data_IF_209203355058
#
_entry.id   IF_209203355058
#
_cell.length_a   1.000
_cell.length_b   1.000
_cell.length_c   1.000
_cell.angle_alpha   90.00
_cell.angle_beta   90.00
_cell.angle_gamma   90.00
#
_symmetry.space_group_name_H-M   'P 1'
#
loop_
_entity.id
_entity.type
_entity.pdbx_description
1 polymer ?
#
# COMPACT_ATOMS: atom_id res chain seq x y z
N UNK A 1 -14.67 -45.97 21.21
CA UNK A 1 -15.59 -45.23 20.20
C UNK A 1 -15.18 -43.33 20.60
N UNK A 2 -14.79 -43.25 21.51
CA UNK A 2 -14.58 -41.62 21.31
C UNK A 2 -12.69 -41.30 21.07
N UNK A 3 -12.02 -41.65 20.91
CA UNK A 3 -11.29 -41.79 19.88
C UNK A 3 -11.00 -41.78 18.89
N UNK A 4 -11.67 -42.68 18.06
CA UNK A 4 -12.15 -41.90 16.48
C UNK A 4 -12.86 -41.03 16.33
N UNK A 5 -13.73 -40.36 17.17
CA UNK A 5 -14.46 -39.10 16.35
C UNK A 5 -13.57 -38.04 17.26
N UNK A 6 -12.74 -37.52 17.56
CA UNK A 6 -11.71 -36.59 18.29
C UNK A 6 -10.59 -36.51 17.00
N UNK A 7 -10.45 -37.52 16.39
CA UNK A 7 -9.51 -37.95 15.13
C UNK A 7 -9.85 -37.45 14.56
N UNK A 8 -11.35 -37.84 13.59
CA UNK A 8 -12.11 -37.77 12.77
C UNK A 8 -12.40 -35.64 12.65
N UNK A 9 -12.74 -35.55 13.69
CA UNK A 9 -13.33 -33.90 13.76
C UNK A 9 -12.06 -33.22 13.56
N UNK A 10 -10.96 -33.57 13.99
CA UNK A 10 -8.95 -33.12 13.60
C UNK A 10 -8.85 -32.59 12.15
N UNK A 11 -8.90 -34.31 11.77
CA UNK A 11 -8.85 -34.34 9.93
C UNK A 11 -10.01 -33.63 9.45
N UNK A 12 -10.94 -33.48 9.93
CA UNK A 12 -12.28 -32.65 9.01
C UNK A 12 -11.98 -31.33 9.57
N UNK A 13 -11.53 -30.72 10.18
CA UNK A 13 -11.19 -29.39 10.58
C UNK A 13 -9.73 -29.03 10.16
N UNK A 14 -8.57 -30.14 10.28
CA UNK A 14 -7.76 -29.53 9.23
C UNK A 14 -7.51 -30.02 7.52
N UNK A 15 -8.62 -30.59 7.12
CA UNK A 15 -9.16 -30.10 5.52
C UNK A 15 -10.09 -29.08 5.37
N UNK A 16 -10.35 -28.92 6.05
CA UNK A 16 -11.60 -27.65 5.84
C UNK A 16 -10.80 -26.53 5.69
N UNK A 17 -9.57 -26.35 6.96
CA UNK A 17 -8.79 -25.03 6.92
C UNK A 17 -7.62 -24.78 5.65
N UNK A 18 -7.29 -26.50 5.05
CA UNK A 18 -6.47 -26.15 4.20
C UNK A 18 -6.75 -26.11 2.27
N UNK A 19 -8.66 -26.52 2.07
CA UNK A 19 -9.18 -26.13 1.08
C UNK A 19 -9.43 -24.95 1.48
N UNK A 20 -9.96 -24.10 2.50
CA UNK A 20 -9.84 -22.70 2.55
C UNK A 20 -8.72 -21.65 2.26
N UNK A 21 -7.92 -22.26 2.58
CA UNK A 21 -6.87 -21.77 2.60
C UNK A 21 -6.06 -21.34 0.97
N UNK A 22 -6.61 -22.45 0.13
CA UNK A 22 -6.15 -22.87 -1.27
C UNK A 22 -7.42 -22.19 -1.86
N UNK A 23 -8.21 -21.74 -1.28
CA UNK A 23 -9.54 -21.07 -1.96
C UNK A 23 -9.17 -19.28 -1.75
N UNK A 24 -8.20 -18.91 -0.53
CA UNK A 24 -8.00 -17.83 -0.28
C UNK A 24 -6.64 -17.17 -1.54
N UNK A 25 -5.83 -18.39 -1.60
CA UNK A 25 -4.67 -17.90 -2.09
C UNK A 25 -5.09 -17.76 -3.72
N UNK A 26 -5.75 -18.49 -4.17
CA UNK A 26 -6.47 -18.51 -5.50
C UNK A 26 -7.01 -17.24 -5.86
N UNK A 27 -7.82 -17.02 -4.73
CA UNK A 27 -8.54 -15.41 -5.14
C UNK A 27 -7.60 -14.12 -5.07
N UNK A 28 -6.73 -14.80 -4.01
CA UNK A 28 -5.55 -13.67 -3.97
C UNK A 28 -4.63 -13.55 -5.14
N UNK A 29 -4.62 -14.63 -6.17
CA UNK A 29 -3.84 -14.43 -6.98
C UNK A 29 -4.57 -13.42 -8.38
N UNK A 30 -5.64 -13.85 -8.46
CA UNK A 30 -6.65 -13.67 -9.63
C UNK A 30 -6.96 -12.15 -9.58
N UNK A 31 -6.76 -11.65 -7.70
CA UNK A 31 -7.21 -9.94 -7.76
C UNK A 31 -5.66 -9.34 -7.82
N UNK A 32 -4.67 -9.70 -7.64
CA UNK A 32 -3.17 -9.16 -7.47
C UNK A 32 -2.71 -9.23 -9.22
N UNK A 33 -3.40 -10.50 -10.13
CA UNK A 33 -3.26 -10.17 -12.00
C UNK A 33 -4.22 -9.19 -12.03
N UNK A 34 -5.62 -9.28 -11.52
CA UNK A 34 -6.08 -7.83 -12.00
C UNK A 34 -5.50 -6.21 -11.43
N UNK A 35 -4.98 -5.71 -10.55
CA UNK A 35 -4.09 -4.52 -9.85
C UNK A 35 -3.11 -4.74 -10.92
N UNK A 36 -1.84 -5.73 -11.20
CA UNK A 36 -1.10 -6.16 -12.53
C UNK A 36 -1.65 -5.30 -13.82
N UNK A 37 -2.38 -5.90 -14.29
CA UNK A 37 -3.15 -5.90 -15.65
C UNK A 37 -3.53 -4.06 -15.75
N UNK A 38 -3.89 -3.83 -14.80
CA UNK A 38 -4.47 -2.36 -14.57
C UNK A 38 -3.73 -1.46 -14.41
N UNK A 39 -2.84 -1.53 -13.78
CA UNK A 39 -1.41 -0.34 -13.45
C UNK A 39 -0.11 -1.03 -14.24
N UNK A 40 -0.33 -1.83 -14.82
CA UNK A 40 0.78 -2.17 -15.97
C UNK A 40 1.20 -0.67 -16.95
N UNK A 41 0.45 -0.44 -17.96
CA UNK A 41 1.00 0.88 -18.51
C UNK A 41 1.60 1.83 -17.90
N UNK A 42 0.70 2.29 -16.49
CA UNK A 42 1.37 3.47 -15.76
C UNK A 42 2.58 2.82 -15.03
N UNK A 43 2.91 1.87 -14.23
CA UNK A 43 3.89 1.32 -13.99
C UNK A 43 5.12 1.92 -14.28
N UNK A 44 4.77 0.89 -16.41
CA UNK A 44 6.39 1.24 -17.15
C UNK A 44 6.47 2.37 -17.46
N UNK A 45 5.88 3.27 -17.57
CA UNK A 45 6.38 4.68 -17.62
C UNK A 45 6.78 5.65 -16.60
N UNK A 46 5.94 5.07 -15.11
CA UNK A 46 6.55 5.26 -13.82
C UNK A 46 7.72 5.29 -13.53
N UNK A 47 8.41 3.77 -13.78
CA UNK A 47 9.93 3.40 -13.76
C UNK A 47 10.45 3.75 -15.10
N UNK A 48 10.31 4.31 -16.16
CA UNK A 48 11.15 5.41 -16.92
C UNK A 48 11.05 6.60 -16.60
N UNK A 49 9.84 7.14 -15.80
CA UNK A 49 10.26 8.36 -14.92
C UNK A 49 11.42 8.57 -13.64
N UNK A 50 11.39 7.51 -13.14
CA UNK A 50 11.88 7.34 -12.07
C UNK A 50 13.91 7.19 -12.93
N UNK A 51 13.72 6.29 -13.89
CA UNK A 51 15.32 6.00 -14.20
C UNK A 51 16.09 7.30 -14.96
N UNK A 52 14.40 7.79 -15.90
CA UNK A 52 15.06 9.26 -16.66
C UNK A 52 15.56 10.21 -15.58
N UNK A 53 14.90 10.39 -14.01
CA UNK A 53 15.52 11.39 -13.14
C UNK A 53 16.67 10.59 -11.79
N UNK A 54 17.16 9.56 -12.70
CA UNK A 54 18.54 8.83 -11.59
C UNK A 54 19.43 9.34 -13.01
N UNK A 55 19.14 10.14 -14.19
CA UNK A 55 20.08 10.30 -15.12
C UNK A 55 20.42 9.37 -16.28
N UNK A 56 19.50 8.30 -16.15
CA UNK A 56 19.50 7.14 -17.80
C UNK A 56 18.29 8.04 -18.91
N UNK A 57 19.26 9.44 -19.19
CA UNK A 57 18.51 10.46 -20.13
C UNK A 57 18.39 9.98 -21.41
N UNK A 58 19.94 9.13 -21.69
CA UNK A 58 20.09 8.78 -23.60
C UNK A 58 19.20 7.52 -23.52
N UNK A 59 18.71 7.35 -25.06
CA UNK A 59 18.28 6.24 -25.50
C UNK A 59 19.64 4.88 -25.69
N UNK A 60 19.46 4.06 -25.36
CA UNK A 60 20.67 3.21 -25.50
C UNK A 60 21.19 2.90 -26.64
N UNK A 61 20.48 3.06 -27.66
CA UNK A 61 20.49 2.88 -29.28
C UNK A 61 21.37 3.69 -29.67
N UNK A 62 21.65 4.92 -29.04
CA UNK A 62 22.03 6.51 -29.33
C UNK A 62 23.22 6.40 -28.75
N UNK A 63 23.03 5.62 -27.30
CA UNK A 63 24.11 6.47 -26.28
C UNK A 63 25.63 5.44 -26.77
N UNK A 64 25.23 3.91 -27.27
CA UNK A 64 26.00 3.06 -27.36
C UNK A 64 26.29 3.50 -29.04
N UNK A 65 26.22 4.10 -30.17
CA UNK A 65 26.33 4.33 -31.55
C UNK A 65 27.51 5.57 -31.54
N UNK A 66 27.27 6.95 -30.43
CA UNK A 66 28.03 8.27 -29.93
C UNK A 66 29.49 7.30 -29.29
N UNK A 67 29.53 6.23 -28.19
CA UNK A 67 30.14 5.94 -27.56
C UNK A 67 31.72 5.14 -28.74
N UNK A 68 30.53 4.52 -29.47
CA UNK A 68 31.40 3.70 -30.65
C UNK A 68 32.04 4.87 -31.84
N UNK A 69 31.30 5.58 -32.04
CA UNK A 69 31.92 6.51 -32.88
C UNK A 69 32.70 7.74 -32.27
N UNK A 70 32.92 7.62 -31.05
CA UNK A 70 33.95 8.26 -29.93
C UNK A 70 33.28 10.00 -29.58
N UNK A 71 32.19 9.80 -29.90
CA UNK A 71 31.25 11.02 -29.52
C UNK A 71 31.03 11.35 -28.50
N UNK A 72 31.08 12.22 -27.81
CA UNK A 72 30.84 12.62 -26.11
C UNK A 72 29.20 12.35 -25.97
N UNK A 73 28.78 12.15 -24.85
CA UNK A 73 27.70 11.79 -24.74
C UNK A 73 27.52 12.22 -22.71
N UNK A 74 26.88 13.41 -22.96
CA UNK A 74 27.05 14.27 -21.66
C UNK A 74 25.51 14.49 -21.31
N UNK A 75 25.36 13.69 -20.06
CA UNK A 75 24.29 13.99 -19.41
C UNK A 75 23.80 15.34 -18.10
N UNK A 76 23.74 16.06 -18.32
CA UNK A 76 23.24 17.63 -17.22
C UNK A 76 22.35 17.54 -17.14
N UNK A 77 21.91 16.59 -15.97
CA UNK A 77 20.95 16.51 -15.15
C UNK A 77 20.38 18.10 -14.17
N UNK A 78 18.88 17.86 -14.69
CA UNK A 78 17.94 19.21 -14.06
C UNK A 78 17.37 18.69 -13.50
N UNK A 79 16.73 17.74 -13.55
CA UNK A 79 15.38 17.54 -13.21
C UNK A 79 15.19 17.39 -11.20
N UNK A 80 16.22 16.46 -10.69
CA UNK A 80 16.39 16.64 -9.15
C UNK A 80 16.23 18.15 -8.84
N UNK A 81 16.62 18.86 -9.44
CA UNK A 81 15.88 20.48 -8.49
C UNK A 81 14.59 20.51 -9.02
N UNK A 82 14.21 20.68 -9.92
CA UNK A 82 12.97 20.55 -10.10
C UNK A 82 11.83 19.83 -9.29
N UNK A 83 12.14 18.43 -9.04
CA UNK A 83 11.74 18.06 -8.00
C UNK A 83 12.06 18.39 -6.66
N UNK A 84 12.75 18.71 -6.50
CA UNK A 84 13.08 19.67 -5.15
C UNK A 84 12.20 20.56 -4.68
N UNK A 85 12.49 21.64 -5.48
CA UNK A 85 11.32 22.56 -5.48
C UNK A 85 9.89 22.47 -5.35
N UNK A 86 9.49 21.26 -5.69
CA UNK A 86 8.46 20.82 -5.29
C UNK A 86 7.89 20.51 -4.03
N UNK A 87 8.94 19.24 -3.96
CA UNK A 87 8.83 18.75 -2.62
C UNK A 87 9.50 19.32 -1.33
N UNK A 88 10.71 20.37 -1.68
CA UNK A 88 10.98 21.28 -0.36
C UNK A 88 10.13 22.04 0.22
N UNK A 89 9.05 22.93 -0.25
CA UNK A 89 7.76 23.27 -0.03
C UNK A 89 6.93 22.66 1.26
N UNK A 90 6.71 21.28 0.21
CA UNK A 90 6.16 20.36 1.45
C UNK A 90 6.73 20.11 2.57
N UNK A 91 7.95 19.93 2.25
CA UNK A 91 9.17 19.83 3.82
C UNK A 91 8.76 20.56 4.89
N UNK A 92 8.70 22.05 3.99
CA UNK A 92 8.92 23.22 4.91
C UNK A 92 7.35 23.15 5.65
N UNK A 93 6.44 23.10 5.27
CA UNK A 93 5.08 23.32 5.36
C UNK A 93 4.47 22.01 5.74
N UNK A 94 4.96 21.31 6.21
CA UNK A 94 4.09 19.54 6.97
C UNK A 94 2.94 19.15 7.47
N UNK A 95 1.89 19.17 6.05
CA UNK A 95 0.57 18.63 6.41
C UNK A 95 0.50 17.36 7.77
N UNK A 96 0.04 17.86 8.90
CA UNK A 96 -0.58 16.96 9.97
C UNK A 96 -1.75 16.66 9.94
N UNK A 97 -2.00 15.69 10.81
CA UNK A 97 -3.66 15.02 10.38
C UNK A 97 -4.02 16.38 11.77
N UNK A 98 -5.09 16.90 11.60
CA UNK A 98 -6.01 17.77 12.70
C UNK A 98 -7.63 17.48 12.86
N UNK A 99 -7.77 16.71 13.99
CA UNK A 99 -8.88 16.72 14.89
C UNK A 99 -10.05 17.85 14.90
N UNK A 100 -10.82 18.47 14.33
CA UNK A 100 -11.52 19.11 14.47
C UNK A 100 -13.11 18.74 15.43
N UNK A 101 -13.53 19.11 16.37
CA UNK A 101 -14.64 18.75 16.87
C UNK A 101 -15.48 19.38 15.80
N UNK A 102 -16.96 18.63 15.91
CA UNK A 102 -17.90 18.76 14.81
C UNK A 102 -19.42 19.84 16.05
N UNK A 103 -19.09 19.45 16.97
CA UNK A 103 -20.43 20.78 17.86
C UNK A 103 -20.79 20.02 19.24
N UNK A 104 -19.89 20.54 20.26
CA UNK A 104 -20.16 20.44 21.84
C UNK A 104 -19.07 20.64 22.90
N UNK A 105 -19.39 20.86 24.23
CA UNK A 105 -18.34 21.01 25.06
C UNK A 105 -17.37 19.80 25.35
N UNK A 106 -18.01 18.64 24.91
CA UNK A 106 -17.83 17.12 25.26
C UNK A 106 -16.93 16.66 24.08
N UNK A 107 -16.79 17.60 22.86
CA UNK A 107 -16.24 16.66 21.51
C UNK A 107 -14.97 17.64 21.80
N UNK A 108 -14.33 18.78 22.62
CA UNK A 108 -13.51 19.55 22.05
C UNK A 108 -12.50 18.63 23.21
N UNK A 109 -12.22 18.04 24.28
CA UNK A 109 -12.16 17.25 25.34
C UNK A 109 -11.56 15.96 24.23
N UNK A 110 -12.56 15.44 23.73
CA UNK A 110 -11.98 14.03 23.31
C UNK A 110 -11.46 14.46 21.86
N UNK A 111 -11.58 15.32 21.04
CA UNK A 111 -10.19 15.76 19.95
C UNK A 111 -8.82 16.06 20.36
N UNK A 112 -8.84 17.11 21.60
CA UNK A 112 -7.51 16.89 22.22
C UNK A 112 -6.81 15.50 22.45
N UNK A 113 -7.89 15.00 23.01
CA UNK A 113 -7.25 13.16 23.04
C UNK A 113 -6.68 12.61 22.40
N UNK A 114 -7.91 12.72 20.81
CA UNK A 114 -7.32 11.90 19.80
C UNK A 114 -6.58 12.66 18.99
N UNK A 115 -6.07 13.83 19.03
CA UNK A 115 -4.77 14.20 18.58
C UNK A 115 -3.47 14.31 19.53
N UNK A 116 -3.62 14.01 20.18
CA UNK A 116 -2.48 13.57 21.36
C UNK A 116 -2.07 12.12 20.77
N UNK A 117 -3.30 11.38 20.99
CA UNK A 117 -2.49 9.68 20.21
C UNK A 117 -2.07 9.64 19.31
N UNK A 118 -2.74 10.48 17.65
CA UNK A 118 -2.41 10.75 16.37
C UNK A 118 -0.96 11.52 16.05
N UNK A 119 -0.73 12.21 17.46
CA UNK A 119 0.70 12.85 17.42
C UNK A 119 1.64 11.89 18.00
N UNK A 120 0.99 10.86 18.80
CA UNK A 120 2.42 10.28 19.53
C UNK A 120 2.27 9.20 18.58
N UNK A 121 1.64 8.52 17.91
CA UNK A 121 1.53 7.61 16.44
C UNK A 121 2.59 8.19 15.75
N UNK A 122 2.72 9.57 14.91
CA UNK A 122 3.16 9.80 13.69
C UNK A 122 4.59 10.01 14.61
N UNK A 123 4.85 10.47 15.58
CA UNK A 123 6.56 10.48 16.29
C UNK A 123 7.08 8.67 16.29
N UNK A 124 5.84 8.50 16.88
CA UNK A 124 6.93 6.88 17.27
C UNK A 124 7.09 6.37 15.88
N UNK A 125 5.84 6.50 14.81
CA UNK A 125 6.41 6.00 13.41
C UNK A 125 7.48 6.59 12.46
N UNK A 126 8.11 7.69 13.28
CA UNK A 126 8.81 8.38 12.10
C UNK A 126 8.01 8.93 10.66
N UNK A 127 6.46 9.26 10.53
CA UNK A 127 5.87 9.47 9.82
C UNK A 127 6.17 10.51 9.01
N UNK A 128 6.91 11.93 9.06
CA UNK A 128 7.36 12.55 8.66
C UNK A 128 8.39 11.88 7.53
N UNK A 129 9.13 10.91 7.57
CA UNK A 129 9.91 10.21 6.37
C UNK A 129 9.21 9.51 5.46
N UNK A 130 7.99 8.71 6.10
CA UNK A 130 6.47 8.28 5.33
C UNK A 130 5.90 9.37 4.27
N UNK A 131 5.74 10.00 4.91
CA UNK A 131 5.35 11.08 3.97
C UNK A 131 6.12 11.90 2.94
N UNK A 132 6.91 12.04 3.13
CA UNK A 132 7.67 13.25 2.21
C UNK A 132 8.58 12.06 1.28
N UNK A 133 8.71 10.58 1.77
CA UNK A 133 8.67 9.77 0.26
C UNK A 133 7.73 9.53 -0.33
N UNK A 134 6.50 9.48 0.13
CA UNK A 134 5.30 9.34 -0.73
C UNK A 134 5.33 10.82 -1.92
N UNK A 135 5.49 11.74 -1.34
CA UNK A 135 5.08 13.14 -1.78
C UNK A 135 6.27 13.62 -2.85
N UNK A 136 7.21 12.84 -2.64
CA UNK A 136 8.43 12.51 -3.43
C UNK A 136 8.04 11.64 -4.98
N UNK A 137 7.96 10.49 -4.62
CA UNK A 137 7.46 9.58 -5.86
C UNK A 137 6.51 10.32 -6.73
N UNK A 138 5.42 10.89 -5.33
CA UNK A 138 4.06 11.45 -6.52
C UNK A 138 4.47 12.80 -7.81
N UNK A 139 5.53 13.58 -6.80
CA UNK A 139 6.28 14.78 -7.57
C UNK A 139 6.74 14.06 -8.57
N UNK A 140 7.48 13.21 -8.22
CA UNK A 140 8.83 12.68 -9.49
C UNK A 140 7.94 11.67 -10.41
N UNK A 141 6.79 10.68 -10.08
CA UNK A 141 6.37 9.34 -11.16
C UNK A 141 4.89 9.49 -11.23
N UNK A 142 4.53 10.51 -10.67
CA UNK A 142 2.82 10.43 -10.27
C UNK A 142 2.37 10.05 -9.57
N UNK A 143 2.38 9.16 -8.54
CA UNK A 143 1.92 8.52 -7.40
C UNK A 143 3.29 8.39 -6.39
N UNK A 144 3.02 7.94 -5.19
CA UNK A 144 3.11 7.30 -4.35
C UNK A 144 2.23 6.75 -2.65
N UNK A 145 3.31 6.21 -1.85
CA UNK A 145 2.09 5.76 -1.08
C UNK A 145 2.88 5.44 0.51
N UNK A 146 2.19 5.07 1.53
CA UNK A 146 2.53 4.41 2.42
C UNK A 146 1.74 3.33 3.25
N UNK A 147 1.69 2.73 4.29
CA UNK A 147 0.79 2.20 4.55
C UNK A 147 1.17 1.43 5.94
N UNK A 148 -0.41 1.96 6.78
CA UNK A 148 -0.39 1.60 8.53
C UNK A 148 -0.53 0.21 9.03
N UNK A 149 0.16 -0.44 9.80
CA UNK A 149 0.41 -1.67 10.26
C UNK A 149 0.31 -1.71 11.63
N UNK A 150 0.31 -2.86 12.19
CA UNK A 150 -0.06 -3.11 13.84
C UNK A 150 0.73 -3.78 14.25
N UNK A 151 1.89 -3.56 15.16
CA UNK A 151 2.92 -4.42 16.10
C UNK A 151 3.22 -4.53 17.41
N UNK A 152 3.01 -5.58 18.14
CA UNK A 152 2.61 -5.72 19.67
C UNK A 152 3.74 -4.33 20.21
N UNK A 153 3.22 -3.98 21.31
CA UNK A 153 4.07 -2.74 21.67
C UNK A 153 5.14 -3.70 22.93
N UNK A 154 5.10 -5.15 23.42
CA UNK A 154 5.71 -5.41 24.39
C UNK A 154 5.67 -7.36 23.86
N UNK A 155 6.66 -7.80 23.75
CA UNK A 155 6.72 -9.10 23.53
C UNK A 155 5.09 -10.23 24.64
N UNK A 156 5.11 -9.56 25.94
CA UNK A 156 4.36 -10.12 27.19
C UNK A 156 3.09 -9.65 26.77
N UNK A 157 2.98 -8.10 26.21
CA UNK A 157 1.59 -7.37 26.38
C UNK A 157 0.13 -7.80 25.31
N UNK A 158 -0.95 -7.54 25.39
CA UNK A 158 -1.55 -7.80 24.01
C UNK A 158 -2.21 -6.61 23.65
N UNK A 159 -1.21 -5.78 24.14
CA UNK A 159 -0.92 -4.36 23.76
C UNK A 159 -0.61 -3.94 22.55
N UNK A 160 -1.21 -3.62 21.15
CA UNK A 160 -0.61 -3.05 20.26
C UNK A 160 -0.51 -1.72 19.67
N UNK A 161 0.84 -1.17 19.17
CA UNK A 161 0.87 0.18 18.70
C UNK A 161 0.63 0.19 17.31
N UNK A 162 0.27 1.28 16.80
CA UNK A 162 -0.09 1.48 15.47
C UNK A 162 1.39 2.19 14.49
N UNK A 163 1.52 1.39 13.59
CA UNK A 163 2.81 2.35 13.24
C UNK A 163 2.34 2.53 11.51
N UNK A 164 3.41 3.75 11.41
CA UNK A 164 2.89 3.99 9.81
C UNK A 164 4.52 4.02 9.06
N UNK A 165 4.22 3.34 7.86
CA UNK A 165 5.08 2.35 7.54
C UNK A 165 5.63 3.51 6.30
N UNK A 166 6.64 3.65 5.44
CA UNK A 166 6.61 4.15 4.79
C UNK A 166 7.03 3.31 3.64
N UNK A 167 6.94 3.17 2.18
CA UNK A 167 6.79 2.42 1.06
C UNK A 167 8.23 2.74 0.41
N UNK A 168 9.53 2.31 0.64
CA UNK A 168 10.33 2.16 -0.34
C UNK A 168 10.36 2.51 -1.40
N UNK A 169 10.06 1.50 -2.06
CA UNK A 169 9.73 1.13 -3.50
C UNK A 169 7.98 1.17 -3.24
N UNK A 170 7.77 2.96 -4.07
CA UNK A 170 6.13 2.29 -4.16
C UNK A 170 5.63 1.25 -5.39
N UNK A 171 6.29 0.73 -6.08
CA UNK A 171 6.08 -0.34 -6.35
C UNK A 171 5.03 -1.77 -5.93
N UNK A 172 5.70 -1.43 -4.30
CA UNK A 172 5.57 -2.78 -3.62
C UNK A 172 4.34 -2.76 -3.01
N UNK A 173 3.47 -1.79 -3.63
CA UNK A 173 1.42 -1.63 -3.10
C UNK A 173 1.06 -1.98 -4.32
N UNK A 174 -0.21 -2.68 -4.32
CA UNK A 174 -1.22 -2.74 -5.25
C UNK A 174 -2.65 -2.15 -4.50
N UNK A 175 -3.13 -1.30 -5.24
CA UNK A 175 -4.78 -1.23 -5.02
C UNK A 175 -5.41 -1.78 -6.35
N UNK A 176 -6.69 -2.58 -5.30
CA UNK A 176 -7.67 -2.94 -6.00
C UNK A 176 -8.49 -1.70 -7.08
N UNK A 177 -9.04 -2.34 -7.80
CA UNK A 177 -9.91 -1.07 -8.54
C UNK A 177 -10.08 -0.15 -8.18
N UNK A 178 -10.63 1.18 -7.90
CA UNK A 178 -11.35 2.50 -7.28
C UNK A 178 -11.25 3.49 -8.04
N UNK A 179 -12.07 4.24 -7.35
CA UNK A 179 -12.45 5.87 -7.88
C UNK A 179 -12.12 6.96 -7.22
N UNK A 180 -11.71 6.88 -5.80
CA UNK A 180 -11.45 7.49 -4.99
C UNK A 180 -9.91 8.14 -5.14
N UNK A 181 -10.02 9.40 -5.36
CA UNK A 181 -8.06 9.18 -5.21
C UNK A 181 -7.26 9.08 -3.98
N UNK A 182 -7.66 8.75 -2.88
CA UNK A 182 -7.36 8.33 -2.00
C UNK A 182 -7.32 6.66 -1.55
N UNK A 183 -8.14 5.86 -2.59
CA UNK A 183 -8.66 4.92 -2.35
C UNK A 183 -9.47 4.22 -1.92
N UNK A 184 -10.05 4.97 -0.94
CA UNK A 184 -11.15 4.22 0.24
C UNK A 184 -12.13 3.72 -0.17
N UNK A 185 -12.32 3.46 -1.23
CA UNK A 185 -13.34 2.58 -2.40
C UNK A 185 -13.19 1.33 -2.33
N UNK A 186 -11.82 0.69 -2.25
CA UNK A 186 -11.07 -0.40 -2.87
C UNK A 186 -11.33 -1.52 -1.83
N UNK A 187 -12.01 -2.62 -2.09
CA UNK A 187 -12.71 -4.00 -1.59
C UNK A 187 -11.09 -4.36 -1.27
N UNK A 188 -10.16 -4.72 -2.16
CA UNK A 188 -8.71 -5.87 -1.92
C UNK A 188 -7.66 -4.62 -1.84
N UNK A 189 -6.35 -4.69 -1.41
CA UNK A 189 -5.19 -4.11 -1.54
C UNK A 189 -3.83 -5.28 -1.02
N UNK A 190 -3.10 -4.77 -1.35
CA UNK A 190 -1.51 -5.81 -1.53
C UNK A 190 -0.05 -4.77 -1.08
N UNK A 191 0.69 -5.56 -0.14
CA UNK A 191 2.12 -4.81 -0.12
C UNK A 191 3.15 -6.15 -0.27
N UNK A 192 3.88 -5.91 -0.99
CA UNK A 192 4.99 -7.14 -1.51
C UNK A 192 6.30 -6.96 -0.76
N UNK A 193 6.67 -7.72 -0.17
CA UNK A 193 7.99 -8.27 0.84
C UNK A 193 8.45 -8.53 0.26
N UNK A 194 9.84 -8.28 0.27
CA UNK A 194 11.01 -9.63 -0.16
C UNK A 194 11.36 -10.12 0.96
N UNK A 195 12.25 -11.31 1.00
CA UNK A 195 12.72 -11.46 2.13
C UNK A 195 14.13 -12.58 1.56
N UNK A 196 15.28 -12.60 2.08
CA UNK A 196 15.80 -14.14 1.97
C UNK A 196 15.87 -15.14 2.32
N UNK A 197 16.21 -15.74 2.06
CA UNK A 197 15.56 -17.12 1.98
C UNK A 197 16.45 -17.71 3.72
N UNK A 198 17.38 -16.65 4.42
CA UNK A 198 17.55 -16.85 5.86
C UNK A 198 17.03 -16.53 7.05
N UNK A 199 16.34 -15.29 6.50
CA UNK A 199 15.22 -14.24 7.29
C UNK A 199 14.05 -14.72 7.14
N UNK A 200 13.69 -15.52 5.78
CA UNK A 200 12.37 -16.34 5.89
C UNK A 200 12.58 -16.97 6.89
N UNK A 201 13.19 -18.54 6.53
CA UNK A 201 13.26 -19.21 7.88
C UNK A 201 13.38 -19.10 9.09
N UNK A 202 14.24 -17.89 8.99
CA UNK A 202 14.04 -17.55 10.88
C UNK A 202 12.24 -16.69 11.58
N UNK A 203 11.37 -16.27 10.83
CA UNK A 203 10.58 -15.79 10.89
C UNK A 203 9.70 -16.53 10.92
N UNK A 204 9.33 -17.66 9.61
CA UNK A 204 8.50 -18.33 9.62
C UNK A 204 9.51 -19.89 9.77
N UNK A 205 9.63 -20.64 10.37
CA UNK A 205 10.37 -21.90 10.61
C UNK A 205 9.65 -23.19 9.84
N UNK A 206 8.12 -22.86 9.64
CA UNK A 206 7.55 -24.34 9.55
C UNK A 206 6.69 -24.06 8.00
N UNK A 207 6.93 -22.95 7.24
CA UNK A 207 6.47 -22.55 6.44
C UNK A 207 7.97 -23.29 4.90
N UNK A 208 6.99 -23.62 4.00
CA UNK A 208 7.86 -23.83 2.72
C UNK A 208 8.49 -22.57 1.93
N UNK A 209 9.82 -22.38 1.99
CA UNK A 209 10.49 -21.85 0.70
C UNK A 209 10.40 -21.48 -0.40
N UNK A 210 8.80 -20.86 -0.92
CA UNK A 210 8.72 -21.64 -2.65
C UNK A 210 8.26 -19.85 -3.17
N UNK A 211 8.57 -19.75 -3.97
CA UNK A 211 7.83 -18.86 -4.83
C UNK A 211 8.66 -17.80 -4.98
N UNK A 212 9.37 -17.26 -6.75
CA UNK A 212 9.81 -16.01 -7.20
C UNK A 212 9.03 -15.56 -8.04
N UNK A 213 8.48 -15.57 -8.65
CA UNK A 213 7.74 -14.99 -9.92
C UNK A 213 5.89 -14.42 -9.60
N UNK A 214 5.43 -15.36 -8.98
CA UNK A 214 4.26 -15.38 -8.94
C UNK A 214 3.35 -14.20 -8.56
N UNK A 215 4.14 -13.35 -7.76
CA UNK A 215 3.87 -11.98 -6.95
C UNK A 215 4.78 -10.85 -7.31
N UNK A 216 4.70 -10.53 -9.08
CA UNK A 216 5.60 -9.55 -9.31
C UNK A 216 5.14 -8.72 -10.27
N UNK A 217 4.95 -7.17 -10.29
CA UNK A 217 4.63 -6.62 -11.30
C UNK A 217 6.31 -5.73 -12.19
N UNK A 218 5.18 -4.79 -12.97
CA UNK A 218 6.86 -3.71 -13.32
C UNK A 218 7.52 -3.07 -12.26
N UNK A 219 8.83 -2.72 -11.93
CA UNK A 219 9.20 -1.99 -11.06
C UNK A 219 9.41 -2.58 -9.64
N UNK A 220 8.48 -3.71 -9.96
CA UNK A 220 9.07 -4.47 -8.35
C UNK A 220 9.53 -5.70 -8.43
N UNK A 221 10.80 -5.59 -8.72
CA UNK A 221 11.89 -6.19 -9.07
C UNK A 221 12.31 -6.81 -7.76
N UNK A 222 12.75 -7.84 -7.70
CA UNK A 222 14.09 -8.20 -6.41
C UNK A 222 15.28 -7.21 -6.27
N UNK A 223 14.79 -6.70 -4.08
CA UNK A 223 15.97 -5.47 -3.92
C UNK A 223 17.41 -6.43 -4.16
N UNK A 224 17.96 -5.58 -4.90
CA UNK A 224 19.72 -5.96 -5.11
C UNK A 224 20.42 -6.46 -3.74
N UNK A 225 19.61 -6.40 -2.36
CA UNK A 225 20.47 -6.76 -1.12
C UNK A 225 19.82 -8.58 -1.16
N UNK A 226 18.74 -9.05 -1.92
CA UNK A 226 18.76 -10.20 -1.91
C UNK A 226 19.74 -11.50 -2.55
N UNK A 227 20.67 -10.96 -3.20
CA UNK A 227 21.62 -11.63 -4.35
C UNK A 227 20.79 -12.18 -5.03
N UNK A 228 21.85 -12.74 -5.60
CA UNK A 228 21.84 -13.95 -6.75
C UNK A 228 21.25 -15.52 -5.91
N UNK A 229 21.20 -15.79 -4.86
CA UNK A 229 20.99 -16.58 -4.10
C UNK A 229 19.44 -16.58 -4.37
N UNK A 230 18.29 -16.06 -4.67
CA UNK A 230 16.98 -15.72 -4.67
C UNK A 230 16.51 -15.61 -3.25
N UNK A 231 15.05 -14.87 -3.09
CA UNK A 231 14.40 -14.36 -1.96
C UNK A 231 13.30 -15.10 -2.17
N UNK A 232 12.75 -14.93 -1.17
CA UNK A 232 10.92 -15.79 -0.96
C UNK A 232 10.08 -14.81 -1.34
N UNK A 233 9.50 -14.00 -1.57
CA UNK A 233 8.58 -13.15 -1.89
C UNK A 233 7.35 -13.34 -1.00
N UNK A 234 7.09 -12.35 0.04
CA UNK A 234 5.56 -12.48 1.27
C UNK A 234 4.93 -11.41 0.73
N UNK A 235 3.54 -11.14 0.65
CA UNK A 235 2.23 -10.70 0.27
C UNK A 235 1.23 -10.69 1.57
N UNK A 236 1.43 -9.32 2.34
CA UNK A 236 0.49 -8.58 2.55
C UNK A 236 -0.67 -7.99 2.10
N UNK A 237 -2.09 -9.26 2.22
CA UNK A 237 -2.82 -9.57 1.34
C UNK A 237 -4.20 -8.54 2.34
N UNK A 238 -4.96 -7.60 1.68
CA UNK A 238 -6.11 -6.80 2.74
C UNK A 238 -7.08 -7.30 1.65
N UNK A 239 -8.47 -7.26 2.37
CA UNK A 239 -9.64 -7.65 1.61
C UNK A 239 -10.74 -7.43 2.42
N UNK A 240 -11.46 -6.69 1.97
CA UNK A 240 -12.97 -6.33 2.56
C UNK A 240 -13.93 -7.77 2.30
N UNK A 241 -14.50 -8.23 3.30
CA UNK A 241 -15.57 -9.35 3.89
C UNK A 241 -17.17 -8.93 4.16
N UNK A 242 -17.70 -8.76 4.07
CA UNK A 242 -19.04 -8.56 3.98
C UNK A 242 -20.35 -9.33 5.01
N UNK A 243 -20.03 -8.95 6.24
CA UNK A 243 -21.29 -9.93 6.76
C UNK A 243 -22.68 -9.51 7.28
N UNK A 244 -23.49 -9.81 6.97
CA UNK A 244 -24.90 -9.64 6.90
C UNK A 244 -25.60 -9.75 8.26
N UNK A 245 -26.00 -8.27 8.61
CA UNK A 245 -26.37 -8.28 10.43
C UNK A 245 -27.82 -7.29 10.45
N UNK A 246 -28.79 -7.56 11.06
CA UNK A 246 -29.70 -6.80 11.37
C UNK A 246 -29.03 -5.67 12.22
N UNK A 247 -29.36 -4.44 11.69
CA UNK A 247 -29.46 -3.27 12.54
C UNK A 247 -30.62 -3.06 12.91
N UNK A 248 -30.83 -2.36 14.65
CA UNK A 248 -31.94 -2.41 15.36
C UNK A 248 -31.62 -0.71 15.99
N UNK A 249 -32.43 -0.23 15.60
CA UNK A 249 -32.90 0.98 16.62
C UNK A 249 -33.37 0.83 17.41
N UNK A 250 -32.55 0.92 18.83
CA UNK A 250 -33.31 0.40 20.08
C UNK A 250 -33.69 1.90 20.85
N UNK A 251 -34.48 1.81 21.67
CA UNK A 251 -35.05 3.46 22.73
C UNK A 251 -34.52 3.12 23.87
N UNK A 252 -33.76 3.74 24.35
CA UNK A 252 -32.79 3.61 25.32
C UNK A 252 -33.87 4.05 26.67
N UNK A 253 -33.29 4.11 28.14
CA UNK A 253 -34.26 4.43 28.67
C UNK A 253 -34.17 5.68 28.91
N UNK A 254 -32.81 6.59 28.82
CA UNK A 254 -32.99 8.01 29.10
C UNK A 254 -31.57 8.62 27.57
N UNK A 255 -32.02 9.57 26.80
CA UNK A 255 -31.47 9.83 25.72
C UNK A 255 -32.14 9.51 24.30
N UNK A 256 -31.42 9.87 22.94
CA UNK A 256 -31.76 9.57 21.69
C UNK A 256 -31.68 7.85 21.56
N UNK A 257 -32.52 7.18 20.60
CA UNK A 257 -32.38 5.66 20.43
C UNK A 257 -31.13 5.89 20.16
N UNK A 258 -30.36 4.61 19.90
CA UNK A 258 -29.04 3.94 19.65
C UNK A 258 -29.58 3.16 18.36
N UNK A 259 -28.45 3.09 16.92
CA UNK A 259 -28.51 1.78 16.93
C UNK A 259 -27.53 0.92 17.11
N UNK A 260 -28.11 -0.58 17.15
CA UNK A 260 -27.41 -1.57 17.85
C UNK A 260 -27.27 -2.64 17.15
N UNK A 261 -26.40 -3.23 16.44
CA UNK A 261 -26.56 -4.53 15.77
C UNK A 261 -27.14 -6.00 16.87
N UNK A 262 -28.05 -6.53 15.96
CA UNK A 262 -28.26 -7.79 16.15
C UNK A 262 -27.63 -8.52 16.82
N UNK A 263 -26.01 -8.85 16.18
CA UNK A 263 -25.40 -10.08 16.90
C UNK A 263 -25.23 -8.96 18.39
N UNK A 264 -24.60 -7.76 18.31
CA UNK A 264 -24.37 -7.24 19.71
C UNK A 264 -25.32 -7.14 20.72
N UNK A 265 -26.45 -7.13 20.18
CA UNK A 265 -27.63 -6.62 21.81
C UNK A 265 -27.71 -8.28 21.89
N UNK A 266 -27.81 -9.20 21.45
CA UNK A 266 -27.84 -10.74 21.71
C UNK A 266 -26.49 -10.98 23.04
N UNK A 267 -25.61 -10.28 23.06
CA UNK A 267 -24.51 -10.87 23.97
C UNK A 267 -25.00 -10.09 25.00
N UNK A 268 -25.70 -8.52 24.56
CA UNK A 268 -25.94 -8.46 26.37
C UNK A 268 -26.95 -8.65 26.88
N UNK A 269 -26.97 -9.84 28.23
CA UNK A 269 -27.47 -10.22 29.18
C UNK A 269 -28.99 -9.07 29.75
N UNK A 270 -30.16 -9.63 29.37
CA UNK A 270 -31.10 -9.02 29.68
C UNK A 270 -31.80 -8.28 28.61
N UNK A 271 -31.07 -8.10 27.25
CA UNK A 271 -31.88 -7.05 26.16
C UNK A 271 -33.40 -7.68 25.76
N UNK A 272 -34.50 -6.45 26.03
CA UNK A 272 -35.56 -6.25 25.61
C UNK A 272 -35.53 -5.94 24.11
N UNK A 273 -35.89 -7.01 23.60
CA UNK A 273 -36.79 -6.92 22.12
C UNK A 273 -37.40 -5.52 21.87
N UNK A 274 -38.35 -5.94 22.79
CA UNK A 274 -39.75 -4.71 22.59
C UNK A 274 -39.49 -3.15 23.14
N UNK A 275 -38.02 -2.84 23.05
CA UNK A 275 -37.72 -1.53 22.99
C UNK A 275 -37.16 -1.05 21.40
N UNK A 276 -37.29 -2.15 20.61
CA UNK A 276 -36.79 -1.94 18.97
C UNK A 276 -37.85 -1.12 18.60
N UNK A 277 -37.72 0.19 17.84
CA UNK A 277 -38.41 0.77 16.97
C UNK A 277 -38.24 0.32 15.42
N UNK A 278 -37.56 0.21 15.26
CA UNK A 278 -37.16 0.34 13.53
C UNK A 278 -35.98 -1.02 13.52
N UNK A 279 -35.75 -1.81 12.08
CA UNK A 279 -35.44 -2.99 11.83
C UNK A 279 -34.89 -3.00 10.47
N UNK A 280 -33.18 -2.69 9.95
CA UNK A 280 -33.50 -3.08 8.89
C UNK A 280 -32.22 -4.17 8.32
N UNK A 281 -31.99 -4.46 7.18
CA UNK A 281 -30.77 -5.66 7.01
C UNK A 281 -29.76 -4.21 6.38
N UNK A 282 -28.11 -4.77 6.93
CA UNK A 282 -26.83 -4.06 6.63
C UNK A 282 -26.24 -4.97 6.89
N UNK A 283 -25.13 -4.54 5.79
CA UNK A 283 -24.12 -5.09 5.64
C UNK A 283 -22.97 -4.28 6.01
N UNK A 284 -22.06 -5.45 6.83
CA UNK A 284 -20.70 -4.50 7.97
C UNK A 284 -19.71 -4.83 7.29
N UNK A 285 -19.12 -3.89 6.14
CA UNK A 285 -17.49 -4.59 6.07
C UNK A 285 -16.58 -4.43 7.46
N UNK A 286 -15.52 -5.63 6.87
CA UNK A 286 -14.47 -5.99 7.70
C UNK A 286 -13.50 -6.43 7.07
N UNK A 287 -12.19 -6.07 7.84
CA UNK A 287 -11.29 -5.56 7.19
C UNK A 287 -10.42 -7.27 7.29
N UNK A 288 -10.29 -8.40 6.82
CA UNK A 288 -9.21 -9.46 7.05
C UNK A 288 -7.77 -8.98 6.19
N UNK A 289 -6.53 -9.26 6.99
CA UNK A 289 -5.29 -9.43 6.41
C UNK A 289 -4.80 -10.78 6.07
N UNK A 290 -4.05 -11.10 5.60
CA UNK A 290 -3.40 -12.42 5.29
C UNK A 290 -1.96 -12.36 4.82
N UNK A 291 -1.37 -13.06 5.05
CA UNK A 291 0.24 -12.71 4.86
C UNK A 291 0.56 -14.08 4.21
N UNK A 292 0.40 -13.93 2.59
CA UNK A 292 1.01 -15.25 1.88
C UNK A 292 2.04 -15.22 1.15
N UNK A 293 2.76 -16.58 0.86
CA UNK A 293 3.80 -16.96 -0.18
C UNK A 293 3.00 -17.22 -1.72
N UNK A 294 3.80 -18.08 -2.39
CA UNK A 294 3.09 -18.81 -3.55
C UNK A 294 2.46 -19.62 -3.34
N UNK A 295 2.15 -20.75 -2.43
CA UNK A 295 1.49 -21.68 -2.22
C UNK A 295 0.87 -22.15 -0.68
N UNK A 296 1.02 -21.35 0.11
CA UNK A 296 0.53 -21.56 1.48
C UNK A 296 -0.02 -19.94 2.45
N UNK A 297 -0.53 -19.55 3.34
CA UNK A 297 -1.28 -18.64 4.10
C UNK A 297 0.30 -18.76 5.12
N UNK A 298 0.53 -18.09 5.55
CA UNK A 298 1.68 -18.03 6.54
C UNK A 298 0.70 -16.87 7.75
N UNK A 299 0.19 -16.30 7.48
CA UNK A 299 -0.77 -15.39 8.92
C UNK A 299 -1.80 -14.87 8.58
N UNK A 300 -3.01 -15.33 9.31
CA UNK A 300 -4.65 -14.58 9.08
C UNK A 300 -4.88 -13.79 10.09
N UNK A 301 -5.03 -12.77 10.50
CA UNK A 301 -5.59 -11.83 11.37
C UNK A 301 -6.68 -11.22 10.92
N UNK A 302 -7.43 -10.74 11.75
CA UNK A 302 -8.62 -9.67 11.21
C UNK A 302 -8.40 -8.35 12.03
N UNK A 303 -8.46 -7.04 10.95
CA UNK A 303 -7.82 -5.81 10.99
C UNK A 303 -8.65 -4.99 11.49
N UNK A 304 -8.38 -4.56 12.93
CA UNK A 304 -9.28 -3.92 13.98
C UNK A 304 -9.66 -2.12 12.93
N UNK A 305 -9.84 -1.61 11.87
CA UNK A 305 -9.14 -0.80 11.27
C UNK A 305 -10.43 -1.12 10.13
N UNK A 306 -11.44 -0.21 10.00
CA UNK A 306 -12.77 -0.02 8.95
C UNK A 306 -12.53 -0.03 7.77
N UNK A 307 -11.10 0.59 7.49
CA UNK A 307 -10.19 0.50 6.01
C UNK A 307 -9.25 -0.47 5.87
N UNK A 308 -8.82 -0.15 4.23
CA UNK A 308 -7.75 -1.36 4.08
C UNK A 308 -6.43 0.07 4.41
N UNK A 309 -5.60 -0.59 5.33
CA UNK A 309 -4.45 0.55 5.63
C UNK A 309 -3.04 0.79 4.98
N UNK A 310 -3.90 1.11 3.61
CA UNK A 310 -3.10 1.72 2.27
C UNK A 310 -3.55 2.55 1.84
N UNK A 311 -2.87 4.07 2.28
CA UNK A 311 -2.34 4.96 1.32
C UNK A 311 -2.00 5.85 0.46
N UNK A 312 -2.54 6.18 -0.68
CA UNK A 312 -1.76 6.47 -2.00
C UNK A 312 -1.85 7.62 -1.67
N UNK A 313 -0.82 8.61 -2.19
CA UNK A 313 -0.66 9.66 -3.03
C UNK A 313 -0.99 10.26 -4.30
N UNK A 314 -1.54 10.77 -5.01
CA UNK A 314 -1.26 11.02 -6.11
C UNK A 314 -0.64 12.14 -6.23
N UNK A 315 -0.25 12.42 -7.57
CA UNK A 315 0.74 13.71 -8.58
C UNK A 315 -0.46 14.41 -9.27
N UNK A 316 -0.46 14.46 -10.32
CA UNK A 316 -1.27 15.14 -11.43
C UNK A 316 -2.02 13.68 -12.07
N UNK A 317 -3.35 13.87 -11.55
CA UNK A 317 -4.59 13.08 -12.02
C UNK A 317 -5.00 13.12 -13.45
N UNK A 318 -5.55 12.47 -14.43
CA UNK A 318 -6.10 13.14 -15.46
C UNK A 318 -6.44 11.87 -16.47
N UNK A 319 -7.98 11.75 -16.51
CA UNK A 319 -8.65 10.63 -17.25
C UNK A 319 -9.12 11.28 -18.91
N UNK A 320 -8.19 9.89 -19.44
CA UNK A 320 -8.74 10.15 -20.57
C UNK A 320 -9.26 8.94 -21.17
N UNK A 321 -10.36 8.64 -21.51
CA UNK A 321 -11.39 7.68 -22.46
C UNK A 321 -11.32 6.22 -21.26
N UNK A 322 -11.72 6.82 -20.09
CA UNK A 322 -11.68 5.95 -18.92
C UNK A 322 -10.69 5.09 -18.47
N UNK A 323 -9.39 5.77 -19.11
CA UNK A 323 -8.03 5.58 -18.16
C UNK A 323 -7.47 6.47 -17.58
N UNK A 324 -6.98 6.04 -16.46
CA UNK A 324 -6.73 7.18 -15.49
C UNK A 324 -4.76 7.33 -16.19
N UNK A 325 -4.45 8.00 -15.95
CA UNK A 325 -2.96 8.34 -16.48
C UNK A 325 -2.46 9.77 -14.65
N UNK A 326 -1.32 9.12 -14.43
CA UNK A 326 -0.71 9.75 -13.02
C UNK A 326 0.33 10.17 -13.74
N UNK A 327 0.79 11.39 -13.54
CA UNK A 327 2.17 12.15 -14.21
C UNK A 327 2.89 12.86 -13.39
N UNK A 328 3.74 12.85 -12.59
CA UNK A 328 4.81 13.74 -12.17
C UNK A 328 5.40 14.90 -13.09
N UNK A 329 6.68 15.53 -12.48
CA UNK A 329 7.05 17.00 -13.44
C UNK A 329 7.87 15.83 -14.15
N UNK A 330 8.33 15.26 -14.04
CA UNK A 330 9.53 14.37 -14.83
C UNK A 330 8.89 13.89 -16.45
N UNK A 331 7.80 13.49 -16.31
CA UNK A 331 7.61 13.01 -17.54
C UNK A 331 7.14 13.78 -18.65
N UNK A 332 6.67 15.24 -18.68
CA UNK A 332 6.73 15.92 -19.60
C UNK A 332 7.88 16.82 -19.69
N UNK A 333 9.47 16.45 -18.83
CA UNK A 333 10.41 17.32 -18.94
C UNK A 333 11.41 16.04 -19.70
N UNK A 334 10.73 15.20 -19.90
CA UNK A 334 11.80 14.07 -20.31
C UNK A 334 12.60 14.87 -22.02
N UNK A 335 11.19 15.52 -22.88
CA UNK A 335 12.25 15.83 -24.12
C UNK A 335 12.96 17.05 -24.30
N UNK A 336 12.58 18.12 -23.64
CA UNK A 336 13.08 19.12 -23.24
C UNK A 336 14.62 19.37 -22.61
N UNK A 337 14.75 18.06 -21.59
CA UNK A 337 16.15 17.73 -21.15
C UNK A 337 17.06 16.94 -21.87
N UNK A 338 16.46 15.78 -22.92
CA UNK A 338 17.44 14.80 -23.83
C UNK A 338 17.61 15.94 -25.37
N UNK A 339 17.06 17.00 -25.54
CA UNK A 339 17.39 18.04 -25.98
C UNK A 339 18.51 19.03 -25.51
N UNK A 340 18.49 18.97 -24.42
CA UNK A 340 19.58 20.25 -24.01
C UNK A 340 20.77 19.28 -23.52
N UNK A 341 20.50 17.45 -23.43
CA UNK A 341 21.80 16.74 -23.50
C UNK A 341 22.59 16.70 -24.84
N UNK A 342 21.80 16.61 -25.58
CA UNK A 342 22.16 16.28 -27.27
C UNK A 342 22.61 17.78 -27.38
N UNK A 343 21.95 19.13 -27.32
CA UNK A 343 22.53 20.45 -27.66
C UNK A 343 24.07 20.59 -26.80
N UNK A 344 24.12 19.97 -25.90
CA UNK A 344 25.47 20.17 -25.23
C UNK A 344 26.55 19.67 -25.35
N UNK A 345 26.17 18.33 -25.49
CA UNK A 345 27.50 17.16 -26.37
C UNK A 345 27.59 17.46 -27.93
N UNK A 346 26.92 17.96 -28.44
CA UNK A 346 27.15 18.60 -29.83
C UNK A 346 28.05 19.72 -29.71
N UNK A 347 27.81 20.56 -28.43
CA UNK A 347 28.45 22.07 -28.50
C UNK A 347 30.26 21.20 -28.52
N UNK A 348 30.30 20.48 -27.00
CA UNK A 348 31.32 20.61 -26.73
C UNK A 348 32.00 19.50 -27.81
N UNK A 349 31.67 18.37 -28.42
CA UNK A 349 32.04 17.27 -29.51
C UNK A 349 32.72 19.25 -30.63
N UNK A 350 31.89 20.02 -30.98
CA UNK A 350 32.17 21.18 -32.24
C UNK A 350 33.43 21.96 -31.64
N UNK A 351 33.68 22.24 -29.93
CA UNK A 351 34.66 23.07 -29.43
C UNK A 351 36.00 22.14 -29.83
N UNK A 352 35.70 20.67 -29.17
CA UNK A 352 36.96 19.69 -29.29
C UNK A 352 37.36 19.76 -31.26
N UNK A 353 37.00 19.74 -31.96
CA UNK A 353 37.09 19.91 -33.13
C UNK A 353 37.59 20.49 -34.11
N UNK A 354 37.51 21.73 -33.38
CA UNK A 354 38.04 23.21 -33.63
C UNK A 354 39.59 23.60 -33.38
N UNK A 355 40.28 23.78 -34.16
CA UNK A 355 41.84 23.56 -34.24
C UNK A 355 42.25 24.48 -33.67
#
# INVERSE_FOLDING_TARGET
>A
MIGVFVFWRREVAEHEHHDADKTLIEEAHERFKQCQEAEKDQRIVSVEDLNFLNGEQWPDNIKTKRIADGRPCHTINRLPQFVRQTTNPQRANRVSAQVLPVDSKGDIDTAEVLQGIIRHIEVQSNAAVAYDTAAFHAAAMGYGGWYITTEYSDPLSFDQDIRIVRARNPFSIYLGPHQQPDASDIDFGFITEQFTKEEFKQSYPNADASGLDDWKGEGDDEAEWVGQDGGVRVVRYYYREYTSDNLWLVKMAEGPPLPILQSQAKLISGFNENRIIQRRETRIPYIKMAKLNAIEVLERNDWPGRWIPIVRVIGDEVEIEGKVHLSGIVRFAKDPQRRLNYTASAEIEAIALSP
#
